data_IF_423618657443
#
_entry.id   IF_423618657443
#
_cell.length_a   1.000
_cell.length_b   1.000
_cell.length_c   1.000
_cell.angle_alpha   90.00
_cell.angle_beta   90.00
_cell.angle_gamma   90.00
#
_symmetry.space_group_name_H-M   'P 1'
#
loop_
_entity.id
_entity.type
_entity.pdbx_description
1 polymer ?
#
# COMPACT_ATOMS: atom_id res chain seq x y z
N UNK A 1 -16.37 -2.47 23.71
CA UNK A 1 -16.46 -3.78 22.96
C UNK A 1 -15.24 -4.06 23.07
N UNK A 2 -14.91 -4.82 22.43
CA UNK A 2 -13.62 -6.21 22.36
C UNK A 2 -12.65 -5.46 21.30
N UNK A 3 -11.42 -4.93 21.67
CA UNK A 3 -10.22 -4.63 20.72
C UNK A 3 -9.87 -6.10 20.34
N UNK A 4 -10.76 -6.43 19.60
CA UNK A 4 -9.81 -7.81 18.88
C UNK A 4 -8.17 -6.89 18.22
N UNK A 5 -6.82 -6.72 18.90
CA UNK A 5 -5.81 -6.65 18.60
C UNK A 5 -5.67 -8.09 17.69
N UNK A 6 -5.96 -8.21 16.30
CA UNK A 6 -5.12 -8.50 15.40
C UNK A 6 -3.55 -8.95 15.89
N UNK A 7 -2.88 -9.75 16.70
CA UNK A 7 -2.17 -10.09 16.49
C UNK A 7 -1.99 -11.17 15.46
N UNK A 8 -2.40 -10.79 14.44
CA UNK A 8 -1.95 -11.97 13.29
C UNK A 8 -0.63 -11.25 12.76
N UNK A 9 0.16 -12.43 12.79
CA UNK A 9 1.57 -12.75 11.97
C UNK A 9 1.10 -12.37 10.68
N UNK A 10 1.99 -11.02 10.23
CA UNK A 10 1.63 -10.45 9.23
C UNK A 10 2.86 -10.58 8.14
N UNK A 11 2.59 -12.01 7.63
CA UNK A 11 3.18 -12.85 6.33
C UNK A 11 3.74 -11.70 5.09
N UNK A 12 4.79 -10.99 4.80
CA UNK A 12 5.46 -10.73 3.88
C UNK A 12 5.64 -11.60 2.32
N UNK A 13 4.42 -11.75 1.61
CA UNK A 13 4.19 -12.93 0.64
C UNK A 13 5.58 -12.46 -0.45
N UNK A 14 6.71 -13.29 -0.36
CA UNK A 14 7.36 -13.60 -1.38
C UNK A 14 6.77 -15.37 -1.69
N UNK A 15 6.19 -15.24 -2.90
CA UNK A 15 5.74 -16.30 -3.50
C UNK A 15 6.72 -17.06 -4.37
N UNK A 16 6.62 -18.49 -4.13
CA UNK A 16 7.65 -19.25 -5.12
C UNK A 16 7.72 -19.62 -6.09
N UNK A 17 6.75 -18.79 -6.76
CA UNK A 17 6.40 -18.37 -8.44
C UNK A 17 6.51 -17.00 -8.93
N UNK A 18 7.52 -15.97 -8.01
CA UNK A 18 8.11 -14.33 -8.18
C UNK A 18 9.52 -14.86 -8.96
N UNK A 19 9.72 -14.61 -10.46
CA UNK A 19 10.64 -14.69 -10.73
C UNK A 19 11.75 -13.34 -9.94
N UNK A 20 12.34 -13.93 -9.24
CA UNK A 20 13.48 -13.01 -7.71
C UNK A 20 14.23 -12.75 -7.84
N UNK A 21 15.22 -13.76 -8.93
CA UNK A 21 16.75 -14.05 -9.23
C UNK A 21 16.84 -13.43 -10.83
N UNK A 22 17.93 -12.23 -10.78
CA UNK A 22 18.37 -11.33 -11.72
C UNK A 22 20.09 -11.36 -10.79
N UNK A 23 21.07 -11.38 -11.47
CA UNK A 23 22.17 -10.98 -11.02
C UNK A 23 22.41 -9.36 -10.71
N UNK A 24 21.08 -8.78 -11.65
CA UNK A 24 21.08 -7.10 -11.18
C UNK A 24 20.68 -6.96 -10.13
N UNK A 25 20.08 -7.87 -9.09
CA UNK A 25 19.26 -6.92 -8.05
C UNK A 25 20.30 -6.04 -7.16
N UNK A 26 20.33 -5.17 -6.53
CA UNK A 26 21.62 -4.29 -6.60
C UNK A 26 21.33 -4.61 -4.64
N UNK A 27 21.04 -4.58 -3.80
CA UNK A 27 20.81 -4.90 -2.58
C UNK A 27 20.40 -5.78 -1.72
N UNK A 28 21.29 -6.25 -0.78
CA UNK A 28 20.75 -7.41 0.23
C UNK A 28 21.72 -7.22 1.91
N UNK A 29 21.06 -7.51 2.61
CA UNK A 29 21.63 -7.61 4.17
C UNK A 29 22.00 -8.93 4.64
N UNK A 30 22.82 -9.37 5.12
CA UNK A 30 23.21 -10.78 5.73
C UNK A 30 22.80 -10.38 7.09
N UNK A 31 21.08 -11.56 7.61
CA UNK A 31 20.88 -11.47 8.64
C UNK A 31 21.29 -12.76 9.49
N UNK A 32 21.48 -12.74 10.94
CA UNK A 32 22.71 -13.34 11.35
C UNK A 32 21.36 -14.58 12.27
N UNK A 33 22.28 -15.87 12.13
CA UNK A 33 21.57 -17.06 12.47
C UNK A 33 22.50 -17.36 13.56
N UNK A 34 21.83 -18.11 14.17
CA UNK A 34 22.86 -18.53 15.45
C UNK A 34 22.71 -20.06 15.69
N UNK A 35 21.31 -20.73 14.77
CA UNK A 35 20.79 -21.81 15.34
C UNK A 35 19.82 -22.04 13.81
N UNK A 36 19.26 -23.26 13.95
CA UNK A 36 18.49 -24.24 12.77
C UNK A 36 16.93 -23.49 14.13
N UNK A 37 15.61 -23.07 13.35
CA UNK A 37 14.31 -23.01 14.23
C UNK A 37 13.92 -21.77 13.94
N UNK A 38 13.10 -20.56 14.87
CA UNK A 38 12.72 -19.59 14.66
C UNK A 38 13.73 -18.85 14.97
N UNK A 39 13.92 -17.43 14.20
CA UNK A 39 15.29 -16.50 14.18
C UNK A 39 14.02 -15.69 13.81
N UNK A 40 15.09 -14.60 14.68
CA UNK A 40 14.14 -13.05 14.64
C UNK A 40 15.26 -12.23 14.37
N UNK A 41 15.63 -11.10 13.76
CA UNK A 41 16.78 -10.19 13.50
C UNK A 41 15.42 -8.90 13.37
N UNK A 42 16.58 -7.60 14.29
CA UNK A 42 15.65 -6.72 14.22
C UNK A 42 16.71 -5.66 13.17
N UNK A 43 16.14 -5.09 12.50
CA UNK A 43 16.05 -4.06 11.16
C UNK A 43 15.67 -2.65 11.12
N UNK A 44 16.49 -2.12 10.88
CA UNK A 44 16.02 -0.48 10.49
C UNK A 44 16.65 -0.10 9.15
N UNK A 45 15.49 0.15 8.15
CA UNK A 45 16.24 0.06 6.95
C UNK A 45 16.77 1.70 7.04
N UNK A 46 16.59 2.40 7.58
CA UNK A 46 17.90 3.75 7.08
C UNK A 46 18.65 3.39 8.01
N UNK A 47 19.18 2.80 8.93
CA UNK A 47 20.21 2.42 9.00
C UNK A 47 21.32 1.45 7.96
N UNK A 48 20.45 0.20 7.52
CA UNK A 48 20.70 -0.31 6.52
C UNK A 48 21.40 0.69 5.59
N UNK A 49 20.43 1.33 4.92
CA UNK A 49 20.23 2.11 3.63
C UNK A 49 21.93 3.17 4.02
N UNK A 50 22.03 3.60 4.67
CA UNK A 50 23.43 4.59 5.06
C UNK A 50 24.52 3.33 4.90
N UNK A 51 24.57 2.38 5.74
CA UNK A 51 25.83 1.44 5.29
C UNK A 51 26.21 1.11 3.94
N UNK A 52 24.89 0.99 3.03
CA UNK A 52 25.12 0.88 1.88
C UNK A 52 25.23 2.13 0.56
N UNK A 53 25.41 3.12 1.08
CA UNK A 53 25.36 4.70 0.30
C UNK A 53 24.30 4.55 -0.12
N UNK A 54 22.71 4.31 0.19
CA UNK A 54 21.88 4.84 0.06
C UNK A 54 20.58 5.32 0.99
N UNK A 55 21.40 6.35 1.49
CA UNK A 55 19.82 6.67 2.76
C UNK A 55 19.59 7.63 2.16
N UNK A 56 18.89 8.17 1.19
CA UNK A 56 17.95 9.10 0.60
C UNK A 56 16.83 8.09 -0.11
N UNK A 57 17.34 6.73 0.06
CA UNK A 57 16.35 6.08 -0.56
C UNK A 57 14.74 5.67 -0.04
N UNK A 58 14.00 5.28 -0.62
CA UNK A 58 12.61 4.58 0.40
C UNK A 58 12.26 2.94 -0.12
N UNK A 59 12.22 2.17 0.95
CA UNK A 59 12.06 0.64 0.65
C UNK A 59 11.15 0.68 -0.46
N UNK A 60 11.54 -0.34 -1.20
CA UNK A 60 9.85 -0.94 -2.02
C UNK A 60 9.71 -2.52 -0.71
N UNK A 61 8.69 -1.87 -0.38
CA UNK A 61 8.52 -3.12 0.75
C UNK A 61 8.24 -4.69 0.06
N UNK A 62 7.35 -4.27 -1.39
CA UNK A 62 7.11 -5.38 -1.97
C UNK A 62 8.05 -6.47 -2.57
N UNK A 63 9.33 -5.87 -2.39
CA UNK A 63 10.77 -6.21 -3.16
C UNK A 63 11.18 -7.65 -2.12
N UNK A 64 10.65 -7.36 -0.92
CA UNK A 64 11.50 -8.21 0.00
C UNK A 64 11.56 -9.64 0.23
N UNK A 65 12.67 -10.24 -0.31
CA UNK A 65 13.01 -11.82 -0.31
C UNK A 65 13.93 -11.72 0.56
N UNK A 66 13.30 -13.14 1.41
CA UNK A 66 14.48 -13.96 2.13
C UNK A 66 14.61 -14.89 1.75
N UNK A 67 16.25 -15.12 1.30
CA UNK A 67 16.86 -16.22 0.64
C UNK A 67 17.39 -17.01 1.01
N UNK A 68 17.81 -18.01 1.67
CA UNK A 68 18.64 -19.02 2.19
C UNK A 68 20.22 -19.21 1.40
N UNK A 69 21.34 -19.40 1.76
CA UNK A 69 22.28 -19.83 1.11
C UNK A 69 22.75 -20.58 1.41
N UNK A 70 23.36 -21.77 0.16
CA UNK A 70 24.03 -22.97 0.52
C UNK A 70 24.98 -23.52 0.00
N UNK A 71 26.53 -23.41 0.64
CA UNK A 71 27.73 -23.53 -0.08
C UNK A 71 27.95 -21.84 -1.29
N UNK A 72 27.53 -20.75 -0.73
CA UNK A 72 27.42 -19.85 -1.73
C UNK A 72 26.43 -19.74 -2.94
N UNK A 73 25.90 -20.45 -2.64
CA UNK A 73 24.56 -20.91 -3.71
C UNK A 73 22.96 -20.35 -3.16
N UNK A 74 22.27 -19.01 -3.99
CA UNK A 74 20.81 -19.06 -3.22
C UNK A 74 20.04 -20.04 -3.60
N UNK A 75 19.26 -20.64 -2.69
CA UNK A 75 17.96 -21.11 -2.95
C UNK A 75 16.54 -20.66 -2.93
N UNK A 76 15.53 -20.82 -3.11
CA UNK A 76 14.49 -19.75 -3.33
C UNK A 76 13.95 -19.42 -2.36
N UNK A 77 13.12 -18.44 -2.35
CA UNK A 77 12.64 -17.63 -1.32
C UNK A 77 11.50 -18.14 -0.04
N UNK A 78 11.82 -17.98 1.03
CA UNK A 78 11.26 -18.47 2.42
C UNK A 78 10.27 -17.53 2.77
N UNK A 79 8.93 -17.55 3.35
CA UNK A 79 7.99 -16.68 3.69
C UNK A 79 8.53 -16.04 5.21
N UNK A 80 8.12 -15.43 5.67
CA UNK A 80 9.05 -14.14 6.94
C UNK A 80 7.53 -13.54 7.36
N UNK A 81 7.71 -13.24 8.49
CA UNK A 81 6.77 -12.43 9.10
C UNK A 81 7.47 -10.99 9.61
N UNK A 82 6.71 -9.67 9.89
CA UNK A 82 7.35 -8.65 9.90
C UNK A 82 6.66 -7.65 10.68
N UNK A 83 7.61 -6.96 11.53
CA UNK A 83 6.86 -6.10 12.16
C UNK A 83 7.06 -4.52 12.12
N UNK A 84 7.88 -3.95 10.99
CA UNK A 84 8.08 -2.76 11.02
C UNK A 84 6.30 -2.28 9.50
N UNK A 85 5.99 -2.62 9.64
CA UNK A 85 4.53 -2.39 9.06
C UNK A 85 3.35 -2.90 9.33
N UNK A 86 2.35 -2.30 8.77
CA UNK A 86 0.63 -2.25 9.42
C UNK A 86 -0.34 -2.76 8.20
N UNK A 87 -0.68 -3.51 8.51
CA UNK A 87 -2.34 -3.56 7.38
C UNK A 87 -3.72 -2.55 7.65
N UNK A 88 -3.76 -1.52 7.22
CA UNK A 88 -5.30 -1.02 7.49
C UNK A 88 -5.97 -1.74 7.11
N UNK A 89 -6.16 -1.93 6.16
CA UNK A 89 -7.29 -3.17 4.98
C UNK A 89 -6.74 -3.44 4.40
N UNK A 90 -7.04 -5.45 4.32
CA UNK A 90 -7.34 -6.16 3.81
C UNK A 90 -8.09 -6.62 2.87
N UNK A 91 -9.42 -6.17 3.10
CA UNK A 91 -10.88 -6.36 2.06
C UNK A 91 -11.12 -7.78 2.96
N UNK A 92 -10.73 -8.69 3.74
CA UNK A 92 -11.79 -9.91 3.89
C UNK A 92 -12.68 -9.38 4.93
N UNK A 93 -12.92 -8.40 5.28
CA UNK A 93 -14.46 -8.36 5.70
C UNK A 93 -14.76 -6.70 5.77
N UNK A 94 -16.08 -6.55 5.01
CA UNK A 94 -16.63 -5.30 5.20
C UNK A 94 -17.18 -4.00 6.02
N UNK A 95 -16.48 -3.36 5.97
CA UNK A 95 -16.37 -2.58 7.58
C UNK A 95 -16.90 -1.26 7.03
N UNK A 96 -18.17 -1.14 7.15
CA UNK A 96 -18.80 0.17 6.83
C UNK A 96 -18.39 1.42 8.12
N UNK A 97 -18.38 2.65 7.66
CA UNK A 97 -18.12 3.58 8.36
C UNK A 97 -19.82 4.06 8.85
N UNK A 98 -20.38 3.50 9.80
CA UNK A 98 -22.04 4.21 10.10
C UNK A 98 -22.05 5.43 10.99
N UNK A 99 -21.18 6.10 11.65
CA UNK A 99 -20.80 7.15 11.69
C UNK A 99 -19.28 8.12 11.87
N UNK A 100 -19.05 9.42 12.05
CA UNK A 100 -18.28 10.08 11.72
C UNK A 100 -16.61 9.58 12.50
N UNK A 101 -16.93 8.94 13.61
CA UNK A 101 -16.47 8.52 14.91
C UNK A 101 -15.74 6.46 14.77
N UNK A 102 -16.04 6.29 13.57
CA UNK A 102 -15.64 4.98 13.43
C UNK A 102 -15.14 4.66 12.25
N UNK A 103 -14.07 3.98 12.49
CA UNK A 103 -13.10 3.36 11.32
C UNK A 103 -13.98 2.52 10.07
N UNK A 104 -13.54 2.67 9.00
CA UNK A 104 -14.49 1.67 7.96
C UNK A 104 -14.42 2.55 6.90
N UNK A 105 -14.77 2.22 5.65
CA UNK A 105 -15.01 2.45 4.48
C UNK A 105 -16.33 3.64 4.77
N UNK A 106 -16.30 4.48 3.99
CA UNK A 106 -17.37 5.43 3.66
C UNK A 106 -17.50 6.05 2.21
N UNK A 107 -19.13 6.33 1.62
CA UNK A 107 -19.07 6.87 0.32
C UNK A 107 -19.08 8.30 0.51
N UNK A 108 -18.58 8.43 -0.77
CA UNK A 108 -18.68 10.20 -1.31
C UNK A 108 -19.72 10.82 -2.45
N UNK A 109 -20.27 9.68 -3.10
CA UNK A 109 -21.57 9.04 -3.70
C UNK A 109 -22.66 8.64 -3.52
N UNK A 110 -24.20 9.01 -3.34
CA UNK A 110 -25.14 7.84 -2.62
C UNK A 110 -24.91 7.03 -3.37
N UNK A 111 -24.94 6.54 -4.88
CA UNK A 111 -24.77 5.51 -6.15
C UNK A 111 -23.84 4.38 -5.39
N UNK A 112 -23.23 4.88 -4.65
CA UNK A 112 -21.87 3.73 -4.11
C UNK A 112 -22.76 2.89 -3.83
N UNK A 113 -22.40 1.17 -4.25
CA UNK A 113 -22.71 0.24 -3.58
C UNK A 113 -21.41 -0.72 -3.59
N UNK A 114 -20.99 -0.75 -1.83
CA UNK A 114 -20.00 -1.75 -1.56
C UNK A 114 -20.38 -3.27 -1.29
N UNK A 115 -19.15 -4.26 -1.49
CA UNK A 115 -19.11 -5.50 -1.01
C UNK A 115 -17.80 -6.14 -1.28
N UNK A 116 -17.18 -6.97 -0.77
CA UNK A 116 -16.51 -7.40 -0.77
C UNK A 116 -16.63 -8.71 -2.11
N UNK A 117 -15.56 -8.77 -2.71
CA UNK A 117 -15.04 -9.63 -3.92
C UNK A 117 -14.43 -10.79 -4.10
N UNK A 118 -14.52 -12.08 -3.83
CA UNK A 118 -13.55 -13.14 -3.78
C UNK A 118 -12.10 -12.81 -5.17
N UNK A 119 -13.13 -11.96 -6.11
CA UNK A 119 -12.34 -12.05 -7.51
C UNK A 119 -12.62 -10.78 -8.22
N UNK A 120 -12.10 -10.15 -8.80
CA UNK A 120 -10.19 -10.14 -8.30
C UNK A 120 -10.08 -9.50 -7.27
N UNK A 121 -8.71 -10.21 -6.37
CA UNK A 121 -8.17 -9.91 -5.27
C UNK A 121 -6.62 -10.04 -5.31
N UNK A 122 -5.24 -9.47 -4.65
CA UNK A 122 -3.90 -9.39 -4.59
C UNK A 122 -3.76 -10.04 -3.35
N UNK A 123 -4.67 -10.35 -2.31
CA UNK A 123 -4.00 -11.11 -1.13
C UNK A 123 -5.44 -11.03 -0.29
N UNK A 124 -5.36 -11.80 0.96
CA UNK A 124 -6.37 -12.54 1.70
C UNK A 124 -7.34 -13.12 1.22
N UNK A 125 -8.77 -13.32 1.69
CA UNK A 125 -10.00 -13.94 1.10
C UNK A 125 -10.71 -12.91 0.19
N UNK A 126 -10.57 -11.47 0.22
CA UNK A 126 -11.22 -10.48 -0.80
C UNK A 126 -10.45 -9.40 -1.17
N UNK A 127 -11.49 -8.61 -1.43
CA UNK A 127 -11.11 -7.43 -2.29
C UNK A 127 -12.32 -6.48 -1.93
N UNK A 128 -12.34 -5.07 -1.59
CA UNK A 128 -13.60 -3.67 -1.49
C UNK A 128 -13.58 -4.03 -3.14
N UNK A 129 -15.07 -3.88 -3.48
CA UNK A 129 -15.88 -3.55 -4.57
C UNK A 129 -16.53 -2.50 -4.17
N UNK A 130 -16.19 -1.29 -5.38
CA UNK A 130 -17.20 0.25 -4.90
C UNK A 130 -17.72 0.00 -6.55
N UNK A 131 -19.08 -0.09 -6.65
CA UNK A 131 -19.77 0.05 -8.05
C UNK A 131 -20.34 1.34 -7.43
N UNK A 132 -20.01 2.24 -8.46
CA UNK A 132 -20.62 3.79 -8.50
C UNK A 132 -21.02 3.89 -10.15
N UNK A 133 -22.41 4.64 -9.97
CA UNK A 133 -23.25 5.02 -10.88
C UNK A 133 -23.32 6.30 -11.31
N UNK A 134 -22.42 6.58 -12.28
CA UNK A 134 -22.41 8.35 -12.27
C UNK A 134 -23.49 8.99 -12.95
N UNK A 135 -24.39 9.76 -12.94
CA UNK A 135 -25.63 10.48 -13.55
C UNK A 135 -25.44 11.85 -13.44
N UNK A 136 -26.17 13.08 -14.47
CA UNK A 136 -26.34 14.10 -14.23
C UNK A 136 -26.19 14.96 -12.92
N UNK A 137 -26.82 14.08 -11.96
CA UNK A 137 -27.04 14.63 -10.70
C UNK A 137 -25.54 14.29 -9.57
N UNK A 138 -25.02 13.51 -10.05
CA UNK A 138 -23.59 13.32 -9.27
C UNK A 138 -22.44 14.59 -8.58
N UNK A 139 -22.21 14.56 -7.50
CA UNK A 139 -21.48 15.60 -7.21
C UNK A 139 -20.31 15.78 -7.98
N UNK A 140 -19.49 16.83 -8.25
CA UNK A 140 -18.76 17.38 -8.52
C UNK A 140 -17.37 16.13 -8.12
N UNK A 141 -16.96 16.04 -6.74
CA UNK A 141 -15.73 15.16 -6.62
C UNK A 141 -17.04 13.76 -5.74
N UNK A 142 -16.69 13.25 -6.58
CA UNK A 142 -17.18 11.72 -5.58
C UNK A 142 -16.33 10.52 -5.98
N UNK A 143 -16.56 9.32 -5.63
CA UNK A 143 -16.18 8.18 -4.87
C UNK A 143 -16.31 7.85 -3.37
N UNK A 144 -15.24 7.32 -2.66
CA UNK A 144 -15.26 6.71 -1.32
C UNK A 144 -14.06 7.13 -0.37
N UNK A 145 -13.90 6.37 0.81
CA UNK A 145 -12.92 6.58 1.86
C UNK A 145 -12.56 6.24 2.63
N UNK A 146 -11.65 5.75 3.20
CA UNK A 146 -11.39 5.00 4.55
C UNK A 146 -11.36 5.79 5.74
N UNK A 147 -11.78 6.14 6.82
CA UNK A 147 -12.43 6.73 7.38
C UNK A 147 -11.11 5.92 9.04
N UNK A 148 -10.30 7.15 9.20
CA UNK A 148 -9.21 6.79 10.52
C UNK A 148 -9.60 6.84 11.62
N UNK A 149 -10.55 8.03 11.86
CA UNK A 149 -10.84 8.55 13.27
C UNK A 149 -11.15 7.32 14.15
N UNK A 150 -11.01 7.44 15.67
CA UNK A 150 -10.80 6.56 16.90
C UNK A 150 -9.73 5.32 16.43
N UNK A 151 -9.23 5.41 14.87
CA UNK A 151 -8.00 4.31 14.95
C UNK A 151 -7.04 4.07 15.66
N UNK A 152 -6.20 3.60 15.89
CA UNK A 152 -4.48 3.50 15.89
C UNK A 152 -3.67 4.05 14.48
N UNK A 153 -4.23 4.42 13.43
CA UNK A 153 -3.43 4.82 12.14
C UNK A 153 -3.90 6.17 11.90
N UNK A 154 -4.47 7.28 13.47
CA UNK A 154 -5.08 8.46 13.02
C UNK A 154 -3.75 9.20 13.41
N UNK A 155 -2.78 8.84 13.47
CA UNK A 155 -1.51 9.46 13.60
C UNK A 155 -0.23 8.66 12.39
N UNK A 156 -0.09 9.41 11.20
CA UNK A 156 0.79 8.89 10.26
C UNK A 156 1.96 9.34 10.80
N UNK A 157 2.50 10.47 11.51
CA UNK A 157 3.81 10.98 12.05
C UNK A 157 4.88 9.67 12.08
N UNK A 158 4.65 8.47 11.76
CA UNK A 158 5.83 7.65 12.03
C UNK A 158 5.85 7.04 10.86
N UNK A 159 5.19 7.13 9.72
CA UNK A 159 5.04 6.10 8.37
C UNK A 159 5.95 6.73 7.34
N UNK A 160 6.45 5.41 6.12
CA UNK A 160 7.29 6.35 5.68
C UNK A 160 5.97 6.39 4.23
N UNK A 161 5.45 5.33 3.90
CA UNK A 161 5.00 4.91 2.96
C UNK A 161 3.50 4.27 2.85
N UNK A 162 2.80 4.66 2.33
CA UNK A 162 1.10 3.95 1.80
C UNK A 162 1.31 3.16 0.90
N UNK A 163 0.73 1.84 0.88
CA UNK A 163 0.39 0.49 -0.50
C UNK A 163 -0.93 0.31 -0.33
N UNK A 164 -1.34 0.45 -1.49
CA UNK A 164 -2.37 0.29 -1.80
C UNK A 164 -2.17 -0.98 -3.34
N UNK A 165 -3.47 -1.22 -4.00
CA UNK A 165 -3.79 -2.08 -5.32
C UNK A 165 -4.83 -1.30 -5.38
N UNK A 166 -5.12 -1.31 -6.71
CA UNK A 166 -6.33 -0.47 -7.09
C UNK A 166 -6.36 -1.16 -8.33
N UNK A 167 -7.58 -1.47 -9.17
CA UNK A 167 -8.07 -2.05 -9.94
C UNK A 167 -9.84 -1.23 -10.65
N UNK A 168 -9.25 -0.02 -11.60
CA UNK A 168 -10.25 0.56 -11.85
C UNK A 168 -10.99 -0.49 -13.22
N UNK A 169 -12.06 -0.29 -13.47
CA UNK A 169 -12.71 -0.93 -14.64
C UNK A 169 -13.95 0.17 -14.67
N UNK A 170 -13.36 0.93 -16.24
CA UNK A 170 -14.51 1.72 -16.37
C UNK A 170 -14.21 1.72 -18.19
N UNK A 171 -15.37 2.14 -18.91
CA UNK A 171 -15.44 2.16 -20.24
C UNK A 171 -14.51 3.54 -20.40
N UNK A 172 -12.96 3.48 -21.54
CA UNK A 172 -12.38 3.55 -21.84
C UNK A 172 -13.19 5.36 -22.11
N UNK A 173 -13.86 5.09 -23.41
CA UNK A 173 -14.48 6.06 -23.94
C UNK A 173 -15.61 7.04 -23.29
N UNK A 174 -15.74 6.59 -21.87
CA UNK A 174 -15.78 7.69 -21.07
C UNK A 174 -15.09 8.70 -20.14
N UNK A 175 -13.89 8.74 -20.32
CA UNK A 175 -12.97 8.77 -19.57
C UNK A 175 -12.15 10.26 -20.85
N UNK A 176 -12.51 11.46 -20.38
CA UNK A 176 -11.85 12.40 -21.22
C UNK A 176 -10.54 12.85 -20.88
N UNK A 177 -10.13 12.49 -19.67
CA UNK A 177 -8.49 12.93 -19.32
C UNK A 177 -8.14 11.83 -18.87
N UNK A 178 -6.63 11.06 -19.52
CA UNK A 178 -5.88 10.30 -18.57
C UNK A 178 -4.77 11.32 -18.49
N UNK A 179 -3.99 11.49 -17.26
CA UNK A 179 -4.12 10.66 -16.13
C UNK A 179 -5.15 11.12 -14.89
N UNK A 180 -5.33 12.00 -14.93
CA UNK A 180 -5.44 12.79 -14.13
C UNK A 180 -7.20 11.84 -13.57
N UNK A 181 -7.51 11.31 -13.46
CA UNK A 181 -8.97 10.43 -13.21
C UNK A 181 -8.99 10.10 -11.73
N UNK A 182 -8.38 9.11 -11.41
CA UNK A 182 -7.93 9.39 -9.47
C UNK A 182 -7.25 10.32 -8.90
N UNK A 183 -8.15 10.98 -8.20
CA UNK A 183 -7.38 11.52 -7.15
C UNK A 183 -7.34 11.37 -5.39
N UNK A 184 -6.08 11.47 -4.59
CA UNK A 184 -6.26 11.35 -2.88
C UNK A 184 -5.80 12.43 -2.40
N UNK A 185 -6.71 12.46 -1.15
CA UNK A 185 -6.74 12.91 -0.10
C UNK A 185 -6.35 12.89 0.97
N UNK A 186 -5.21 12.73 1.87
CA UNK A 186 -5.19 12.77 3.51
C UNK A 186 -6.19 13.90 4.39
N UNK A 187 -7.66 13.97 4.37
CA UNK A 187 -8.76 14.90 5.08
C UNK A 187 -7.53 14.97 6.64
N UNK A 188 -7.32 16.44 6.77
CA UNK A 188 -6.93 16.38 7.82
C UNK A 188 -5.09 16.79 8.02
N UNK A 189 -4.53 16.51 6.72
CA UNK A 189 -3.06 16.81 6.44
C UNK A 189 -3.26 18.57 6.79
N UNK A 190 -1.94 19.09 7.52
CA UNK A 190 -1.65 20.72 7.76
C UNK A 190 -0.11 20.74 7.15
N UNK A 191 0.24 21.93 7.31
CA UNK A 191 1.19 22.57 6.51
C UNK A 191 1.73 22.11 5.03
N UNK A 192 0.04 22.17 4.41
CA UNK A 192 0.53 22.11 2.82
C UNK A 192 -0.45 22.58 2.11
N UNK A 193 -0.38 23.37 0.99
CA UNK A 193 -1.41 24.48 0.55
C UNK A 193 -2.22 23.57 -0.26
N UNK A 194 -2.18 22.50 -0.72
CA UNK A 194 -2.81 21.31 -1.73
C UNK A 194 -3.59 20.15 -0.78
N UNK A 195 -4.60 20.37 -0.47
CA UNK A 195 -4.91 19.33 0.46
C UNK A 195 -5.10 17.44 -0.52
N UNK A 196 -4.83 17.88 -1.68
CA UNK A 196 -5.03 16.41 -2.37
C UNK A 196 -3.94 16.67 -3.80
N UNK A 197 -4.09 15.18 -4.07
CA UNK A 197 -2.86 15.85 -5.15
C UNK A 197 -3.65 14.47 -6.15
N UNK A 198 -2.90 14.24 -7.48
CA UNK A 198 -3.22 13.55 -8.42
C UNK A 198 -2.43 12.14 -8.16
N UNK A 199 -3.50 11.40 -8.41
CA UNK A 199 -3.03 9.68 -8.40
C UNK A 199 -2.70 9.65 -9.98
N UNK A 200 -1.80 8.02 -9.96
CA UNK A 200 -0.77 7.82 -11.08
C UNK A 200 -1.86 7.47 -12.09
N UNK A 201 -1.05 7.60 -13.05
CA UNK A 201 -1.66 7.26 -14.01
C UNK A 201 -2.14 5.56 -13.92
N UNK A 202 -3.61 4.95 -14.23
CA UNK A 202 -4.07 3.96 -14.22
C UNK A 202 -4.07 2.81 -15.60
N UNK A 203 -3.01 1.56 -15.47
CA UNK A 203 -3.97 0.70 -16.57
C UNK A 203 -5.39 0.41 -15.93
N UNK A 204 -5.93 0.45 -17.25
CA UNK A 204 -7.83 0.53 -17.18
C UNK A 204 -7.31 -1.60 -17.02
N UNK A 205 -8.59 -2.30 -16.12
CA UNK A 205 -8.89 -3.67 -16.15
C UNK A 205 -7.55 -4.63 -15.58
N UNK A 206 -6.75 -3.66 -15.31
CA UNK A 206 -5.54 -4.51 -14.27
C UNK A 206 -5.13 -3.86 -13.05
N UNK A 207 -4.80 -4.96 -12.01
CA UNK A 207 -4.32 -4.06 -11.01
C UNK A 207 -3.34 -3.14 -11.31
N UNK A 208 -3.02 -2.12 -10.32
CA UNK A 208 -1.73 -1.06 -9.86
C UNK A 208 -1.84 -1.30 -8.63
N UNK A 209 -0.34 -1.75 -8.47
CA UNK A 209 0.08 -1.55 -7.18
C UNK A 209 0.73 0.20 -6.85
N UNK A 210 0.16 0.33 -6.14
CA UNK A 210 1.01 2.05 -6.20
C UNK A 210 1.52 2.08 -4.31
N UNK A 211 2.91 2.37 -4.58
CA UNK A 211 3.40 2.72 -3.35
C UNK A 211 3.69 4.28 -3.46
N UNK A 212 3.04 5.09 -2.30
CA UNK A 212 3.09 6.02 -1.80
C UNK A 212 3.66 7.26 -0.82
N UNK A 213 4.78 7.85 -1.11
CA UNK A 213 5.33 8.15 0.19
C UNK A 213 4.60 9.22 0.71
N UNK A 214 4.73 9.26 2.14
CA UNK A 214 4.05 10.13 3.43
C UNK A 214 4.76 11.51 3.22
N UNK A 215 6.28 11.27 2.73
CA UNK A 215 6.69 12.56 2.88
C UNK A 215 8.04 12.77 1.62
N UNK A 216 7.67 13.47 0.71
CA UNK A 216 6.79 14.47 0.90
C UNK A 216 5.63 14.04 0.28
N UNK A 217 4.49 14.65 0.44
CA UNK A 217 2.88 14.45 0.11
C UNK A 217 2.59 15.30 -1.03
N UNK A 218 2.87 15.01 -2.13
CA UNK A 218 2.86 15.48 -3.19
C UNK A 218 3.92 16.45 -3.89
N UNK A 219 3.70 17.92 -3.68
CA UNK A 219 5.07 18.76 -4.02
C UNK A 219 5.04 18.92 -2.36
N UNK A 220 4.22 19.09 -1.19
CA UNK A 220 4.31 19.45 0.01
C UNK A 220 5.96 18.54 0.87
N UNK A 221 6.93 19.21 1.06
CA UNK A 221 7.92 18.50 1.38
C UNK A 221 7.76 18.10 3.19
N UNK A 222 7.27 18.81 3.94
CA UNK A 222 6.80 18.70 5.35
C UNK A 222 5.47 18.63 5.60
N UNK A 223 4.61 17.65 4.95
CA UNK A 223 3.40 17.80 5.61
C UNK A 223 3.16 16.87 6.79
N UNK A 224 2.31 17.63 7.78
CA UNK A 224 2.12 17.32 9.21
C UNK A 224 1.00 16.18 9.26
N UNK A 225 1.08 15.17 9.41
CA UNK A 225 0.47 14.12 9.30
C UNK A 225 -0.10 13.07 10.70
N UNK A 226 0.18 13.94 11.90
CA UNK A 226 -0.27 13.62 13.30
C UNK A 226 -1.67 13.51 13.24
N UNK A 227 -2.87 13.93 12.56
CA UNK A 227 -4.11 13.71 12.49
C UNK A 227 -4.77 13.82 11.25
N UNK A 228 -4.61 12.50 10.83
CA UNK A 228 -5.27 12.16 9.60
C UNK A 228 -6.78 11.73 9.58
N UNK A 229 -7.74 12.24 9.19
CA UNK A 229 -9.57 11.89 9.49
C UNK A 229 -9.34 10.57 8.61
N UNK A 230 -9.28 10.61 7.24
CA UNK A 230 -9.63 10.32 6.31
C UNK A 230 -8.29 9.80 5.34
N UNK A 231 -8.58 8.91 4.93
CA UNK A 231 -7.87 8.41 3.54
C UNK A 231 -9.05 8.59 2.08
N UNK A 232 -9.16 9.30 1.49
CA UNK A 232 -10.00 9.48 0.29
C UNK A 232 -9.40 8.94 -0.97
N UNK A 233 -10.01 8.20 -1.95
CA UNK A 233 -10.02 8.38 -3.22
C UNK A 233 -11.17 8.88 -4.01
N UNK A 234 -10.93 9.58 -4.85
CA UNK A 234 -12.03 10.80 -5.65
C UNK A 234 -11.67 10.63 -6.92
N UNK A 235 -13.00 11.37 -7.39
CA UNK A 235 -12.58 10.93 -9.49
C UNK A 235 -13.36 12.82 -8.95
N UNK A 236 -13.36 13.48 -10.37
CA UNK A 236 -13.64 14.62 -10.68
C UNK A 236 -14.62 14.49 -11.68
N UNK A 237 -15.66 14.73 -11.77
CA UNK A 237 -16.98 14.69 -12.78
C UNK A 237 -16.68 15.44 -14.09
N UNK A 238 -15.83 16.45 -14.05
CA UNK A 238 -15.62 16.83 -15.69
C UNK A 238 -14.62 16.18 -16.00
N UNK A 239 -14.30 14.80 -15.56
CA UNK A 239 -12.90 14.45 -16.25
C UNK A 239 -13.42 13.29 -16.92
N UNK A 240 -15.04 12.72 -16.98
CA UNK A 240 -15.95 12.17 -17.66
C UNK A 240 -17.19 12.60 -18.72
N UNK A 241 -16.69 12.00 -19.93
CA UNK A 241 -18.28 12.21 -21.08
C UNK A 241 -19.26 11.10 -20.53
N UNK A 242 -20.17 11.78 -20.01
CA UNK A 242 -21.48 10.94 -20.03
C UNK A 242 -22.73 10.95 -20.38
N UNK A 243 -23.51 10.28 -21.05
CA UNK A 243 -24.61 10.75 -22.56
C UNK A 243 -25.75 10.39 -20.79
N UNK A 244 -26.06 9.50 -20.60
CA UNK A 244 -27.20 9.32 -19.85
C UNK A 244 -26.41 8.63 -18.67
N UNK A 245 -26.07 7.25 -18.04
CA UNK A 245 -25.78 6.91 -16.64
C UNK A 245 -24.25 6.47 -17.39
N UNK A 246 -23.19 6.54 -16.32
CA UNK A 246 -22.08 5.45 -16.62
C UNK A 246 -21.59 4.94 -15.71
N UNK A 247 -21.27 3.87 -15.69
CA UNK A 247 -20.66 2.98 -14.87
C UNK A 247 -19.14 2.80 -14.38
N UNK A 248 -18.81 2.83 -13.42
CA UNK A 248 -17.60 2.64 -12.98
C UNK A 248 -17.53 1.69 -11.44
N UNK A 249 -16.44 0.83 -11.58
CA UNK A 249 -16.40 -0.07 -10.69
C UNK A 249 -15.23 -0.10 -10.31
N UNK A 250 -14.66 -0.03 -8.68
CA UNK A 250 -13.20 -0.12 -8.48
C UNK A 250 -13.01 -0.93 -7.52
N UNK A 251 -12.03 -1.67 -7.72
CA UNK A 251 -11.82 -2.94 -6.45
C UNK A 251 -10.21 -2.42 -6.01
N UNK A 252 -10.61 -2.48 -4.29
CA UNK A 252 -9.52 -2.06 -3.84
C UNK A 252 -8.86 -3.37 -2.73
N UNK A 253 -7.41 -3.10 -2.53
CA UNK A 253 -6.58 -3.95 -1.85
C UNK A 253 -5.68 -3.92 -1.05
N UNK A 254 -5.25 -4.20 -0.41
CA UNK A 254 -3.63 -4.47 0.13
C UNK A 254 -3.06 -2.63 1.14
N UNK A 255 -4.15 -2.04 1.55
CA UNK A 255 -3.78 -1.02 2.11
C UNK A 255 -3.47 -0.86 3.30
N UNK A 256 -1.76 -0.57 3.77
CA UNK A 256 -0.73 -0.56 4.20
C UNK A 256 -0.13 0.54 4.93
N UNK A 257 0.42 0.52 5.60
CA UNK A 257 1.44 1.46 5.98
C UNK A 257 3.22 0.88 6.43
N UNK A 258 4.46 1.46 5.85
CA UNK A 258 5.56 0.79 6.67
C UNK A 258 6.36 2.16 7.01
N UNK A 259 6.99 1.89 7.83
CA UNK A 259 8.20 3.16 8.95
C UNK A 259 9.27 1.82 8.62
N UNK A 260 10.00 2.43 7.80
CA UNK A 260 11.45 2.09 7.53
C UNK A 260 12.97 2.32 8.56
N UNK A 261 11.65 3.16 9.37
CA UNK A 261 12.76 3.89 10.33
C UNK A 261 12.58 3.24 11.71
N UNK A 262 11.82 2.53 11.72
CA UNK A 262 11.54 1.35 12.56
C UNK A 262 12.62 0.64 12.98
N UNK A 263 12.73 0.34 14.13
CA UNK A 263 13.11 -1.25 14.82
C UNK A 263 12.81 -2.14 14.92
N UNK A 264 12.03 -2.48 13.07
CA UNK A 264 11.05 -3.64 13.16
C UNK A 264 12.06 -5.20 13.31
N UNK A 265 11.37 -6.22 12.92
CA UNK A 265 11.80 -7.46 13.54
C UNK A 265 11.24 -8.08 11.85
N UNK A 266 11.88 -8.89 11.51
CA UNK A 266 11.94 -10.09 10.55
C UNK A 266 11.53 -11.13 11.25
N UNK A 267 11.04 -12.43 11.15
CA UNK A 267 11.21 -13.20 11.98
C UNK A 267 10.74 -14.67 10.55
N UNK A 268 11.16 -16.12 10.89
CA UNK A 268 11.40 -16.74 9.61
C UNK A 268 12.18 -18.18 10.98
N UNK A 269 11.60 -19.25 9.59
CA UNK A 269 12.33 -20.18 10.78
C UNK A 269 13.56 -20.97 9.66
N UNK A 270 14.62 -20.69 10.27
CA UNK A 270 15.99 -20.93 9.54
C UNK A 270 16.17 -22.94 9.57
N UNK A 271 16.37 -23.27 8.47
CA UNK A 271 16.74 -24.76 8.71
C UNK A 271 18.43 -24.99 8.79
N UNK A 272 18.16 -26.36 9.05
CA UNK A 272 19.70 -26.88 9.19
C UNK A 272 19.79 -26.82 7.71
N UNK A 273 21.84 -27.04 8.21
CA UNK A 273 22.71 -27.18 6.62
C UNK A 273 22.38 -25.79 5.92
N UNK A 274 22.11 -24.26 6.12
CA UNK A 274 21.91 -23.39 5.54
C UNK A 274 22.68 -22.50 5.69
N UNK A 275 24.20 -22.05 5.51
CA UNK A 275 25.45 -21.28 5.69
C UNK A 275 24.74 -19.65 6.09
N UNK A 276 23.84 -19.40 5.20
CA UNK A 276 23.63 -17.93 5.47
C UNK A 276 22.02 -17.24 4.94
N UNK A 277 21.66 -16.61 5.48
CA UNK A 277 20.57 -16.18 4.98
C UNK A 277 20.63 -14.77 4.30
N UNK A 278 20.02 -14.06 3.67
CA UNK A 278 20.39 -12.46 2.72
C UNK A 278 18.87 -12.10 2.86
N UNK A 279 18.24 -10.89 3.00
CA UNK A 279 17.05 -10.25 3.06
C UNK A 279 17.73 -9.06 1.63
N UNK A 280 17.24 -9.84 0.40
CA UNK A 280 17.04 -8.84 -0.83
C UNK A 280 16.25 -7.57 -1.11
N UNK A 281 16.77 -7.11 -1.49
CA UNK A 281 15.54 -5.89 -1.61
C UNK A 281 16.04 -4.80 -2.37
N UNK A 282 14.81 -4.07 -3.09
CA UNK A 282 14.94 -2.95 -4.06
C UNK A 282 14.35 -1.73 -3.75
N UNK A 283 14.76 -0.51 -3.84
CA UNK A 283 14.62 0.88 -3.39
C UNK A 283 13.21 1.47 -4.45
N UNK A 284 12.10 2.15 -3.93
CA UNK A 284 11.51 2.65 -4.85
C UNK A 284 12.59 4.11 -5.27
N UNK A 285 12.44 4.38 -6.65
CA UNK A 285 12.67 5.01 -7.65
C UNK A 285 11.93 6.26 -7.98
N UNK A 286 11.87 7.47 -7.33
CA UNK A 286 11.66 9.14 -7.24
C UNK A 286 11.98 9.38 -8.86
N UNK A 287 10.50 9.64 -9.83
CA UNK A 287 10.53 10.51 -10.47
C UNK A 287 10.44 11.73 -10.34
N UNK A 288 11.15 12.58 -10.15
CA UNK A 288 10.81 14.05 -9.41
C UNK A 288 9.48 15.04 -10.26
N UNK A 289 9.06 14.46 -10.34
CA UNK A 289 7.54 15.03 -11.29
C UNK A 289 6.32 14.23 -10.79
N UNK A 290 6.63 13.10 -9.91
CA UNK A 290 5.18 12.40 -9.58
C UNK A 290 5.79 11.67 -8.23
N UNK A 291 5.28 11.62 -7.01
CA UNK A 291 5.75 10.68 -6.28
C UNK A 291 5.49 9.34 -5.58
N UNK A 292 4.48 9.00 -7.32
CA UNK A 292 4.11 7.79 -7.57
C UNK A 292 5.18 6.75 -7.93
N UNK A 293 5.22 5.21 -7.39
CA UNK A 293 6.67 4.68 -7.92
C UNK A 293 5.40 3.52 -8.63
N UNK A 294 5.49 3.29 -9.59
CA UNK A 294 5.00 2.30 -10.36
C UNK A 294 5.87 0.82 -10.72
N UNK A 295 5.34 -0.39 -10.73
CA UNK A 295 5.35 -1.84 -11.05
C UNK A 295 4.94 -2.28 -12.22
#
# INVERSE_FOLDING_TARGET
LLLSTLTGLQETYARIDDDWWNHQWPYRILLQVNEAGTITNELNFSQEFAKLGISNALLDLRSLRLIPTTAGIPGDPIPFEETFSQIISDADELILSTSYDEMGWGILEESTDFEINSTPKTQGEGSLHAHIEITDTTQHDFGFYYNLVGSPFFDLSDYDVLLYDIYPSISEDLINTKPELVYFEFEGVKNCRDEFINGPELMMNNWNKIDFPLRPYGICAGPDLSRINKIKFFFKKDNFNYSDAAIMDFWMDYLRLYDQEANGQITWNAEENVDAYYLYFDVLRYQYILPLVFR
#
